data_IF_347990030321
#
_entry.id   IF_347990030321
#
_cell.length_a   1.000
_cell.length_b   1.000
_cell.length_c   1.000
_cell.angle_alpha   90.00
_cell.angle_beta   90.00
_cell.angle_gamma   90.00
#
_symmetry.space_group_name_H-M   'P 1'
#
loop_
_entity.id
_entity.type
_entity.pdbx_description
1 polymer ?
#
# COMPACT_ATOMS: atom_id res chain seq x y z
N UNK A 1 2.07 45.01 -7.27
CA UNK A 1 2.20 43.22 -7.68
C UNK A 1 1.50 42.58 -6.30
N UNK A 2 0.29 42.41 -6.65
CA UNK A 2 -0.68 41.73 -5.29
C UNK A 2 -0.19 40.51 -5.53
N UNK A 3 -0.20 39.84 -4.45
CA UNK A 3 -0.17 37.93 -4.64
C UNK A 3 -1.46 38.04 -4.83
N UNK A 4 -1.40 37.07 -6.12
CA UNK A 4 -2.56 36.44 -6.33
C UNK A 4 -2.80 35.32 -5.13
N UNK A 5 -3.85 35.24 -4.51
CA UNK A 5 -4.19 34.54 -3.11
C UNK A 5 -4.28 33.36 -3.74
N UNK A 6 -3.20 31.89 -3.62
CA UNK A 6 -3.50 30.65 -3.88
C UNK A 6 -4.85 29.99 -4.02
N UNK A 7 -4.99 29.55 -5.23
CA UNK A 7 -6.58 29.12 -5.33
C UNK A 7 -6.31 27.69 -5.07
N UNK A 8 -6.10 27.67 -3.30
CA UNK A 8 -6.76 26.26 -2.46
C UNK A 8 -7.48 25.38 -3.36
N UNK A 9 -8.74 25.64 -3.99
CA UNK A 9 -9.55 24.95 -4.08
C UNK A 9 -9.70 24.28 -5.59
N UNK A 10 -8.85 23.86 -6.19
CA UNK A 10 -8.63 23.30 -7.80
C UNK A 10 -8.98 21.66 -7.73
N UNK A 11 -9.99 21.67 -8.71
CA UNK A 11 -9.93 19.52 -8.98
C UNK A 11 -8.49 19.12 -9.03
N UNK A 12 -7.79 19.76 -9.94
CA UNK A 12 -6.40 19.09 -9.77
C UNK A 12 -6.00 18.59 -8.21
N UNK A 13 -5.99 19.98 -7.25
CA UNK A 13 -5.67 19.30 -5.80
C UNK A 13 -6.57 18.36 -5.28
N UNK A 14 -7.59 18.20 -5.79
CA UNK A 14 -8.85 17.21 -4.91
C UNK A 14 -8.31 16.01 -5.75
N UNK A 15 -8.16 15.48 -7.03
CA UNK A 15 -7.20 14.41 -7.56
C UNK A 15 -6.25 14.04 -7.55
N UNK A 16 -4.64 15.00 -7.07
CA UNK A 16 -3.70 14.69 -6.57
C UNK A 16 -3.96 14.35 -4.86
N UNK A 17 -4.92 14.60 -4.20
CA UNK A 17 -5.10 14.32 -2.76
C UNK A 17 -5.89 12.90 -2.90
N UNK A 18 -6.81 12.80 -3.93
CA UNK A 18 -7.56 11.22 -3.36
C UNK A 18 -6.34 10.47 -4.42
N UNK A 19 -5.60 10.62 -5.10
CA UNK A 19 -4.79 9.78 -5.95
C UNK A 19 -3.83 9.27 -4.58
N UNK A 20 -3.51 10.55 -3.69
CA UNK A 20 -2.02 10.12 -2.48
C UNK A 20 -2.68 9.46 -1.77
N UNK A 21 -3.86 8.95 -1.77
CA UNK A 21 -4.73 8.46 -0.25
C UNK A 21 -4.68 6.78 -0.60
N UNK A 22 -5.11 6.53 -1.95
CA UNK A 22 -4.92 5.34 -2.45
C UNK A 22 -3.38 4.63 -2.48
N UNK A 23 -2.34 5.50 -3.26
CA UNK A 23 -0.99 5.21 -3.11
C UNK A 23 -0.61 4.65 -1.89
N UNK A 24 -0.73 5.76 -0.66
CA UNK A 24 -0.17 5.56 0.58
C UNK A 24 -0.66 4.30 1.22
N UNK A 25 -2.17 4.31 1.04
CA UNK A 25 -3.08 2.90 1.85
C UNK A 25 -2.22 1.45 1.49
N UNK A 26 -2.59 1.42 -0.20
CA UNK A 26 -2.00 0.25 -1.07
C UNK A 26 -0.20 0.06 -0.65
N UNK A 27 0.04 1.35 -0.64
CA UNK A 27 1.49 1.10 -0.14
C UNK A 27 2.19 0.55 0.96
N UNK A 28 1.25 1.08 1.72
CA UNK A 28 1.35 0.43 3.15
C UNK A 28 1.01 -1.00 3.73
N UNK A 29 0.21 -1.80 2.47
CA UNK A 29 -0.49 -3.31 2.16
C UNK A 29 0.96 -3.80 1.50
N UNK A 30 1.88 -3.37 0.48
CA UNK A 30 2.56 -3.65 -0.42
C UNK A 30 3.49 -4.05 0.78
N UNK A 31 4.45 -2.81 1.34
CA UNK A 31 5.28 -2.82 2.12
C UNK A 31 5.52 -3.48 3.66
N UNK A 32 4.14 -4.17 3.92
CA UNK A 32 3.96 -4.60 4.75
C UNK A 32 4.78 -6.06 4.34
N UNK A 33 5.87 -6.50 4.77
CA UNK A 33 6.98 -7.10 4.52
C UNK A 33 6.06 -9.09 5.19
N UNK A 34 5.98 -9.79 4.21
CA UNK A 34 5.71 -11.14 4.32
C UNK A 34 6.78 -11.93 5.04
N UNK A 35 6.68 -13.23 5.39
CA UNK A 35 7.43 -14.57 6.18
C UNK A 35 8.62 -14.35 5.40
N UNK A 36 9.51 -14.66 6.24
CA UNK A 36 9.53 -16.01 6.99
C UNK A 36 10.04 -15.72 8.56
N UNK A 37 9.68 -14.32 9.04
CA UNK A 37 9.58 -14.37 10.60
C UNK A 37 8.59 -13.48 11.26
N UNK A 38 7.62 -12.99 10.21
CA UNK A 38 6.29 -11.94 10.77
C UNK A 38 5.21 -13.23 10.00
N UNK A 39 3.73 -13.15 10.57
CA UNK A 39 2.64 -13.96 10.45
C UNK A 39 2.29 -12.98 9.28
N UNK A 40 1.25 -13.83 8.24
CA UNK A 40 0.58 -13.01 7.91
C UNK A 40 -0.42 -12.03 8.06
N UNK A 41 0.18 -10.61 7.03
CA UNK A 41 -0.94 -9.22 7.52
C UNK A 41 -1.80 -9.29 7.89
N UNK A 42 -2.89 -10.79 7.20
CA UNK A 42 -3.95 -10.43 7.36
C UNK A 42 -4.58 -11.39 9.01
N UNK A 43 -3.54 -11.42 9.66
CA UNK A 43 -4.13 -12.24 10.82
C UNK A 43 -3.34 -11.27 12.06
N UNK A 44 -3.02 -9.94 11.19
CA UNK A 44 -3.04 -8.32 12.10
C UNK A 44 -4.05 -7.86 12.11
N UNK A 45 -5.63 -8.15 12.30
CA UNK A 45 -6.26 -7.94 12.28
C UNK A 45 -6.66 -6.03 12.71
N UNK A 46 -6.18 -5.50 13.59
CA UNK A 46 -5.99 -4.04 13.54
C UNK A 46 -5.48 -3.35 12.24
N UNK A 47 -4.40 -4.07 12.10
CA UNK A 47 -4.09 -3.48 10.39
C UNK A 47 -4.87 -3.44 9.15
N UNK A 48 -5.66 -4.66 9.47
CA UNK A 48 -6.33 -5.37 8.06
C UNK A 48 -6.72 -4.25 8.15
N UNK A 49 -7.98 -4.11 9.39
CA UNK A 49 -9.23 -3.35 10.03
C UNK A 49 -9.09 -1.15 9.41
N UNK A 50 -8.03 -0.98 9.71
CA UNK A 50 -7.72 0.05 9.54
C UNK A 50 -7.35 0.48 8.33
N UNK A 51 -6.56 -0.38 7.23
CA UNK A 51 -5.95 -0.63 5.93
C UNK A 51 -7.86 -0.69 4.91
N UNK A 52 -8.68 -1.71 5.28
CA UNK A 52 -10.12 -1.71 4.91
C UNK A 52 -11.00 -0.79 5.25
N UNK A 53 -10.69 0.08 6.75
CA UNK A 53 -11.72 1.45 6.75
C UNK A 53 -10.86 2.43 6.20
N UNK A 54 -9.51 2.88 5.81
CA UNK A 54 -9.39 3.38 5.13
C UNK A 54 -9.44 3.75 3.68
N UNK A 55 -9.58 2.34 3.08
CA UNK A 55 -10.07 2.12 1.22
C UNK A 55 -11.52 2.40 1.80
N UNK A 56 -11.89 1.98 2.50
CA UNK A 56 -13.69 2.43 2.28
C UNK A 56 -13.86 4.18 2.27
N UNK A 57 -13.44 4.65 3.29
CA UNK A 57 -13.26 6.15 3.31
C UNK A 57 -12.92 7.15 2.28
N UNK A 58 -11.76 6.62 1.28
CA UNK A 58 -11.77 6.84 0.22
C UNK A 58 -12.12 6.74 -0.66
N UNK A 59 -12.80 5.95 -1.12
CA UNK A 59 -13.91 5.18 -1.63
C UNK A 59 -14.78 6.07 -1.98
N UNK A 60 -15.45 6.34 -0.39
CA UNK A 60 -16.47 7.27 -0.05
C UNK A 60 -16.49 9.27 -0.72
N UNK A 61 -15.41 9.42 -0.28
CA UNK A 61 -14.91 10.54 -0.97
C UNK A 61 -15.04 10.64 -2.31
N UNK A 62 -14.70 9.83 -3.06
CA UNK A 62 -14.18 9.98 -4.77
C UNK A 62 -16.01 9.59 -5.04
N UNK A 63 -17.25 9.06 -4.64
CA UNK A 63 -18.09 9.01 -5.35
C UNK A 63 -19.10 10.03 -4.89
N UNK A 64 -18.85 10.17 -3.78
CA UNK A 64 -20.42 11.65 -3.34
C UNK A 64 -19.91 11.28 -1.37
N UNK A 65 -18.75 12.48 -1.05
CA UNK A 65 -19.19 12.12 0.03
C UNK A 65 -20.11 13.58 0.86
N UNK A 66 -20.52 13.51 1.94
CA UNK A 66 -21.33 14.20 2.39
C UNK A 66 -20.53 15.83 2.50
N UNK A 67 -21.73 17.20 2.27
CA UNK A 67 -21.27 18.33 2.44
C UNK A 67 -20.46 19.13 3.20
N UNK A 68 -20.85 18.34 4.79
CA UNK A 68 -19.87 18.76 5.53
C UNK A 68 -18.47 18.16 5.12
N UNK A 69 -17.80 17.22 4.77
CA UNK A 69 -16.39 16.12 4.24
C UNK A 69 -16.32 16.90 2.68
N UNK A 70 -16.38 17.52 2.22
CA UNK A 70 -16.52 18.15 1.30
C UNK A 70 -15.80 19.45 1.62
N UNK A 71 -16.29 19.91 2.52
CA UNK A 71 -15.98 21.23 3.04
C UNK A 71 -14.79 21.46 4.04
N UNK A 72 -14.56 20.35 5.39
CA UNK A 72 -13.22 19.96 5.91
C UNK A 72 -12.34 19.70 4.94
N UNK A 73 -12.22 18.73 4.03
CA UNK A 73 -11.53 18.20 3.05
C UNK A 73 -11.32 19.22 1.91
N UNK A 74 -11.73 20.21 1.71
CA UNK A 74 -11.63 20.98 0.89
C UNK A 74 -11.81 20.54 -0.65
N UNK A 75 -12.91 19.48 -1.09
CA UNK A 75 -13.23 18.58 -2.44
C UNK A 75 -13.69 19.83 -2.89
N UNK A 76 -13.12 19.73 -4.76
CA UNK A 76 -13.82 20.79 -5.42
C UNK A 76 -15.10 19.70 -6.47
N UNK A 77 -15.63 20.79 -7.15
CA UNK A 77 -16.34 19.97 -7.50
C UNK A 77 -15.81 19.00 -9.05
N UNK A 78 -16.03 18.13 -9.54
CA UNK A 78 -15.16 17.15 -10.29
C UNK A 78 -16.37 16.71 -11.36
N UNK A 79 -15.62 16.54 -13.03
CA UNK A 79 -16.25 15.79 -13.41
C UNK A 79 -16.50 14.34 -13.55
N UNK A 80 -17.91 14.02 -13.84
CA UNK A 80 -18.43 12.33 -13.65
C UNK A 80 -16.84 11.54 -14.13
N UNK A 81 -16.28 11.50 -15.33
CA UNK A 81 -15.62 11.27 -16.44
C UNK A 81 -14.59 10.75 -15.52
N UNK A 82 -13.69 12.02 -15.03
CA UNK A 82 -12.47 12.28 -13.86
C UNK A 82 -12.70 11.49 -12.35
N UNK A 83 -13.84 11.11 -11.92
CA UNK A 83 -14.10 10.42 -10.87
C UNK A 83 -13.73 8.94 -11.08
N UNK A 84 -14.22 8.60 -12.48
CA UNK A 84 -13.92 7.30 -12.95
C UNK A 84 -12.26 6.85 -13.36
N UNK A 85 -11.94 7.56 -13.83
CA UNK A 85 -10.39 7.35 -13.94
C UNK A 85 -9.61 7.37 -12.22
N UNK A 86 -10.08 8.15 -11.42
CA UNK A 86 -9.49 7.95 -10.23
C UNK A 86 -9.71 6.28 -9.35
N UNK A 87 -10.81 6.18 -10.28
CA UNK A 87 -11.79 4.53 -9.20
C UNK A 87 -10.56 3.81 -10.13
N UNK A 88 -10.88 3.99 -11.04
CA UNK A 88 -10.26 2.65 -12.52
C UNK A 88 -8.11 3.10 -12.16
N UNK A 89 -7.99 3.98 -11.46
CA UNK A 89 -6.23 4.35 -11.42
C UNK A 89 -5.98 4.08 -9.47
N UNK A 90 -7.33 3.56 -8.45
CA UNK A 90 -6.94 3.26 -7.71
C UNK A 90 -7.42 1.32 -7.88
N UNK A 91 -8.08 0.90 -8.70
CA UNK A 91 -7.84 -0.50 -8.92
C UNK A 91 -6.96 -1.18 -9.77
N UNK A 92 -6.42 -0.15 -10.61
CA UNK A 92 -4.81 -0.92 -11.40
C UNK A 92 -3.92 -0.53 -10.08
N UNK A 93 -4.02 0.63 -9.66
CA UNK A 93 -3.24 0.21 -8.29
C UNK A 93 -3.03 -0.73 -7.45
N UNK A 94 -4.15 -1.36 -7.25
CA UNK A 94 -4.68 -2.87 -6.27
C UNK A 94 -4.34 -3.75 -7.22
N UNK A 95 -4.31 -3.92 -8.17
CA UNK A 95 -4.07 -4.82 -9.29
C UNK A 95 -2.33 -5.21 -9.64
N UNK A 96 -1.53 -4.43 -8.97
CA UNK A 96 -0.28 -3.90 -9.26
C UNK A 96 0.29 -4.40 -8.06
N UNK A 97 -0.57 -3.97 -7.16
CA UNK A 97 0.13 -4.15 -5.54
C UNK A 97 -0.02 -6.09 -5.72
N UNK A 98 -1.42 -6.12 -6.15
CA UNK A 98 -1.56 -7.85 -5.61
C UNK A 98 -0.50 -8.47 -6.78
N UNK A 99 0.01 -8.33 -7.68
CA UNK A 99 0.67 -8.57 -8.62
C UNK A 99 1.98 -8.63 -8.23
N UNK A 100 2.21 -7.72 -7.73
CA UNK A 100 4.12 -7.67 -6.70
C UNK A 100 4.06 -8.39 -5.89
N UNK A 101 2.71 -8.51 -4.97
CA UNK A 101 3.02 -9.44 -3.77
C UNK A 101 2.96 -10.68 -4.26
N UNK A 102 2.55 -11.40 -5.05
CA UNK A 102 2.41 -12.68 -5.43
C UNK A 102 3.29 -13.51 -6.35
N UNK A 103 4.09 -12.36 -7.20
CA UNK A 103 4.82 -12.46 -8.23
C UNK A 103 6.33 -11.83 -8.16
N UNK A 104 6.71 -10.44 -7.53
CA UNK A 104 7.62 -10.17 -7.24
C UNK A 104 8.33 -10.43 -6.11
N UNK A 105 7.50 -10.15 -5.00
CA UNK A 105 8.31 -10.50 -3.56
C UNK A 105 9.03 -11.50 -3.09
N UNK A 106 8.72 -12.53 -3.79
CA UNK A 106 9.51 -13.76 -3.56
C UNK A 106 10.70 -14.00 -4.49
N UNK A 107 10.36 -13.38 -6.02
CA UNK A 107 11.74 -13.18 -6.69
C UNK A 107 12.79 -12.26 -6.39
N UNK A 108 12.37 -11.24 -6.07
CA UNK A 108 12.98 -10.01 -5.72
C UNK A 108 14.12 -10.54 -3.79
N UNK A 109 12.87 -10.82 -3.49
CA UNK A 109 13.97 -11.41 -2.02
C UNK A 109 14.89 -12.61 -2.81
N UNK A 110 14.90 -13.58 -3.26
CA UNK A 110 15.40 -14.60 -4.00
C UNK A 110 16.88 -13.94 -4.42
N UNK A 111 16.43 -13.05 -5.72
CA UNK A 111 17.61 -12.21 -6.27
C UNK A 111 18.45 -11.51 -5.49
N UNK A 112 17.75 -10.65 -4.43
CA UNK A 112 18.33 -10.04 -3.36
C UNK A 112 19.60 -11.20 -2.32
N UNK A 113 18.57 -11.82 -2.16
CA UNK A 113 19.82 -13.19 -1.38
C UNK A 113 21.02 -13.65 -2.11
N UNK A 114 20.73 -13.91 -3.89
CA UNK A 114 21.69 -14.51 -4.58
C UNK A 114 22.60 -13.54 -4.95
N UNK A 115 22.32 -12.40 -5.07
CA UNK A 115 23.08 -10.88 -4.85
C UNK A 115 24.27 -11.05 -3.72
N UNK A 116 23.45 -10.62 -2.63
CA UNK A 116 24.45 -11.06 -1.30
C UNK A 116 25.47 -11.55 -1.08
N UNK A 117 24.95 -13.19 -2.05
CA UNK A 117 26.04 -14.32 -1.79
C UNK A 117 26.97 -14.00 -2.22
N UNK A 118 26.72 -13.40 -3.62
CA UNK A 118 27.91 -13.37 -4.34
C UNK A 118 28.38 -12.26 -4.15
N UNK A 119 28.01 -11.16 -3.52
CA UNK A 119 28.78 -9.61 -3.28
C UNK A 119 29.71 -10.80 -1.71
N UNK A 120 29.06 -10.92 -0.43
CA UNK A 120 29.53 -11.26 0.22
C UNK A 120 30.46 -12.69 0.45
N UNK A 121 30.35 -13.60 -0.58
CA UNK A 121 31.42 -14.84 -0.67
C UNK A 121 30.78 -15.85 0.62
N UNK A 122 30.11 -15.33 1.08
CA UNK A 122 30.10 -16.23 2.56
C UNK A 122 29.03 -17.44 1.86
N UNK A 123 29.01 -18.48 1.88
CA UNK A 123 27.75 -19.33 1.86
C UNK A 123 26.68 -19.14 3.61
N UNK A 124 25.44 -19.32 3.07
CA UNK A 124 24.55 -18.73 3.73
C UNK A 124 24.01 -19.81 4.60
N UNK A 125 24.69 -19.48 6.00
CA UNK A 125 24.86 -20.89 7.52
C UNK A 125 23.57 -20.27 7.74
N UNK A 126 22.84 -21.74 8.08
CA UNK A 126 21.66 -21.97 8.60
C UNK A 126 21.42 -21.53 9.83
N UNK A 127 21.00 -20.82 10.13
CA UNK A 127 21.07 -20.14 12.01
C UNK A 127 20.04 -21.72 13.26
N UNK A 128 21.24 -21.67 13.84
CA UNK A 128 21.12 -22.70 14.94
C UNK A 128 19.60 -23.00 15.29
N UNK A 129 19.03 -21.55 15.43
CA UNK A 129 17.43 -21.98 16.09
C UNK A 129 16.69 -22.94 15.12
N UNK A 130 16.85 -22.86 14.01
CA UNK A 130 15.97 -23.53 13.03
C UNK A 130 16.14 -25.27 13.40
N UNK A 131 17.56 -25.87 13.63
CA UNK A 131 18.10 -26.33 13.68
C UNK A 131 17.63 -27.53 15.09
N UNK A 132 17.72 -26.90 15.99
CA UNK A 132 17.02 -27.05 17.57
C UNK A 132 15.43 -27.24 17.71
N UNK A 133 14.80 -26.21 16.39
CA UNK A 133 13.36 -26.25 16.31
C UNK A 133 13.34 -27.80 15.45
N UNK A 134 13.82 -27.84 14.63
CA UNK A 134 13.22 -29.28 14.10
C UNK A 134 13.78 -31.01 14.74
N UNK A 135 14.77 -30.85 15.83
CA UNK A 135 15.03 -31.71 16.61
C UNK A 135 14.22 -31.59 18.08
N UNK A 136 13.10 -30.34 18.37
CA UNK A 136 12.15 -30.47 19.16
C UNK A 136 10.69 -31.38 18.86
N UNK A 137 10.94 -30.82 17.14
CA UNK A 137 9.49 -31.70 16.76
C UNK A 137 9.25 -33.06 16.18
N UNK A 138 10.49 -33.67 17.24
CA UNK A 138 11.00 -35.11 16.25
C UNK A 138 10.58 -35.85 17.20
N UNK A 139 10.67 -35.53 18.53
CA UNK A 139 9.98 -36.53 19.75
C UNK A 139 8.72 -36.03 19.82
#
# INVERSE_FOLDING_TARGET
>A
VGHDEPNIKNSENTALFLSSCFEYILSGVVLNAGPPFRQNSAKNWPFTLTIAAALMITVYMVVGPAHWIKKLMELSYMEWDYKLLLIVLGLAYFAFAWIFEKYLALRLARAIGHAKQRITGRAKMRKKYKVIREEMWKY
#
